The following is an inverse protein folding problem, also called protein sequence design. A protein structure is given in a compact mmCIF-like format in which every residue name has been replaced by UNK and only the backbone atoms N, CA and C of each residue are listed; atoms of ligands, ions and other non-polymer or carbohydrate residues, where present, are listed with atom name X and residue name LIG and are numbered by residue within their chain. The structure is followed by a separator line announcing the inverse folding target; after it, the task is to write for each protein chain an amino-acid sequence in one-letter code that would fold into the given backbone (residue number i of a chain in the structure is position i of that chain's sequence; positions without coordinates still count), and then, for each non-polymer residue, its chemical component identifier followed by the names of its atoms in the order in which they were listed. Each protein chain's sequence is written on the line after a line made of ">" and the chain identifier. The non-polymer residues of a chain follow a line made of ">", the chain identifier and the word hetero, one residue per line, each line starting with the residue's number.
data_IF_658851967388
#
_entry.id   IF_658851967388
#
_cell.length_a   1.000
_cell.length_b   1.000
_cell.length_c   1.000
_cell.angle_alpha   90.00
_cell.angle_beta   90.00
_cell.angle_gamma   90.00
#
_symmetry.space_group_name_H-M   'P 1'
#
loop_
_entity.id
_entity.type
_entity.pdbx_description
1 polymer ?
#
# COMPACT_ATOMS: atom_id res chain seq x y z
N UNK A 1 -15.63 -20.11 22.48
CA UNK A 1 -16.28 -18.99 21.93
C UNK A 1 -16.19 -19.24 20.26
N UNK A 2 -17.38 -19.01 19.36
CA UNK A 2 -16.91 -19.69 18.03
C UNK A 2 -16.95 -18.44 17.14
N UNK A 3 -15.57 -18.39 16.64
CA UNK A 3 -15.14 -17.98 15.33
C UNK A 3 -16.89 -17.19 14.31
N UNK A 4 -17.11 -16.11 14.44
CA UNK A 4 -17.88 -15.86 13.40
C UNK A 4 -16.76 -15.48 11.83
N UNK A 5 -17.35 -16.55 10.87
CA UNK A 5 -16.52 -16.75 9.98
C UNK A 5 -17.60 -15.86 9.26
N UNK A 6 -16.79 -14.49 8.82
CA UNK A 6 -18.01 -13.31 8.10
C UNK A 6 -18.14 -13.85 6.60
N UNK A 7 -19.19 -14.99 6.42
CA UNK A 7 -19.66 -14.90 4.44
C UNK A 7 -20.39 -14.40 4.05
N UNK A 8 -20.35 -12.86 3.68
CA UNK A 8 -21.66 -12.13 3.48
C UNK A 8 -21.73 -12.85 1.97
N UNK A 9 -23.06 -12.85 1.11
CA UNK A 9 -23.30 -13.28 -0.10
C UNK A 9 -23.60 -12.73 -1.06
N UNK A 10 -22.82 -11.49 -1.01
CA UNK A 10 -22.20 -10.02 -2.47
C UNK A 10 -20.90 -10.31 -1.91
N UNK A 11 -19.93 -11.33 -2.72
CA UNK A 11 -18.75 -11.23 -2.44
C UNK A 11 -17.72 -9.81 -2.73
N UNK A 12 -17.94 -8.97 -1.70
CA UNK A 12 -17.21 -7.86 -1.21
C UNK A 12 -16.62 -8.31 0.31
N UNK A 13 -15.54 -8.55 -0.39
CA UNK A 13 -14.54 -8.89 0.82
C UNK A 13 -14.58 -7.69 1.42
N UNK A 14 -14.12 -7.45 2.92
CA UNK A 14 -14.25 -6.10 3.64
C UNK A 14 -13.25 -4.69 3.55
N UNK A 15 -11.83 -5.11 2.34
CA UNK A 15 -10.91 -4.72 1.79
C UNK A 15 -11.15 -4.04 1.06
N UNK A 16 -10.72 -2.59 1.20
CA UNK A 16 -10.86 -1.35 0.05
C UNK A 16 -10.70 -1.96 -1.09
N UNK A 17 -10.87 -1.63 -2.29
CA UNK A 17 -10.65 -1.62 -3.61
C UNK A 17 -9.53 -0.66 -4.06
N UNK A 18 -9.43 0.33 -3.39
CA UNK A 18 -8.17 1.34 -3.44
C UNK A 18 -7.94 2.09 -2.19
N UNK A 19 -6.29 1.99 -1.67
CA UNK A 19 -5.91 2.81 -0.92
C UNK A 19 -5.22 3.72 -0.95
N UNK A 20 -4.95 4.97 -0.47
CA UNK A 20 -3.82 6.14 -0.67
C UNK A 20 -3.49 6.75 0.33
N UNK A 21 -2.60 5.68 0.70
CA UNK A 21 -1.44 6.30 2.04
C UNK A 21 -0.69 7.13 1.36
N UNK A 22 0.05 8.12 2.62
CA UNK A 22 1.45 8.67 2.73
C UNK A 22 2.19 7.85 2.83
N UNK A 23 3.59 7.96 3.10
CA UNK A 23 4.93 7.20 3.16
C UNK A 23 4.80 7.04 4.89
N UNK A 24 4.29 7.78 5.98
CA UNK A 24 4.07 7.65 7.57
C UNK A 24 3.14 6.40 7.94
N UNK A 25 1.85 6.54 6.38
CA UNK A 25 0.90 5.44 6.99
C UNK A 25 1.11 4.09 5.96
N UNK A 26 1.74 4.26 4.83
CA UNK A 26 2.37 3.16 4.16
C UNK A 26 3.21 2.00 5.09
N UNK A 27 4.27 2.63 5.56
CA UNK A 27 5.29 2.31 6.76
C UNK A 27 4.21 1.01 7.72
N UNK A 28 3.54 2.19 8.51
CA UNK A 28 2.36 1.24 9.39
C UNK A 28 1.91 -0.05 9.12
N UNK A 29 1.18 -0.04 7.38
CA UNK A 29 0.43 -0.86 6.74
C UNK A 29 1.03 -1.65 6.44
N UNK A 30 2.20 -1.56 5.72
CA UNK A 30 3.37 -2.65 5.45
C UNK A 30 3.42 -3.28 6.56
N UNK A 31 3.94 -2.54 7.26
CA UNK A 31 4.18 -3.57 9.12
C UNK A 31 2.98 -4.47 9.40
N UNK A 32 2.13 -3.60 9.40
CA UNK A 32 0.85 -4.58 9.57
C UNK A 32 0.14 -5.82 8.68
N UNK A 33 0.76 -5.68 7.56
CA UNK A 33 0.49 -6.49 6.15
C UNK A 33 2.04 -7.64 6.12
N UNK A 34 3.08 -7.61 7.41
CA UNK A 34 3.64 -8.61 7.53
C UNK A 34 5.04 -8.51 7.16
N UNK A 35 5.03 -7.03 6.01
CA UNK A 35 6.60 -6.68 5.56
C UNK A 35 7.50 -6.80 6.33
N UNK A 36 8.29 -7.68 6.58
CA UNK A 36 9.50 -8.05 7.48
C UNK A 36 10.78 -6.77 7.79
N UNK A 37 10.70 -5.94 6.29
CA UNK A 37 11.67 -4.87 6.11
C UNK A 37 10.51 -3.71 7.14
N UNK A 38 11.77 -3.55 8.00
CA UNK A 38 11.05 -1.91 8.61
C UNK A 38 11.90 -0.90 7.66
N UNK A 39 10.81 -0.33 6.93
CA UNK A 39 11.59 1.13 6.24
C UNK A 39 10.53 2.05 7.18
N UNK A 40 11.36 3.07 7.46
CA UNK A 40 10.85 4.33 7.68
C UNK A 40 10.06 4.98 7.19
N UNK A 41 9.22 6.17 7.26
CA UNK A 41 8.33 6.58 6.14
C UNK A 41 9.62 8.16 5.64
N UNK A 42 10.46 8.11 6.12
CA UNK A 42 11.89 9.30 5.54
C UNK A 42 11.99 7.99 4.26
N UNK A 43 12.69 7.20 4.68
CA UNK A 43 12.98 5.82 3.77
C UNK A 43 12.53 5.48 2.29
N UNK A 44 10.77 5.30 2.76
CA UNK A 44 9.95 5.44 2.11
C UNK A 44 9.31 6.34 1.15
N UNK A 45 9.57 7.75 1.53
CA UNK A 45 9.43 8.78 0.55
C UNK A 45 10.47 8.67 -0.31
N UNK A 46 11.80 8.66 0.33
CA UNK A 46 12.96 9.14 -0.48
C UNK A 46 13.53 8.11 -1.62
N UNK A 47 12.74 6.67 -1.23
CA UNK A 47 12.93 5.34 -2.46
C UNK A 47 11.62 4.99 -2.86
N UNK A 48 11.48 5.30 -3.93
CA UNK A 48 10.16 4.77 -4.80
C UNK A 48 10.09 3.45 -4.81
N UNK A 49 10.96 2.57 -5.25
CA UNK A 49 11.49 1.15 -5.19
C UNK A 49 11.07 0.52 -3.66
N UNK A 50 11.36 1.32 -2.58
CA UNK A 50 11.23 0.38 -1.32
C UNK A 50 9.81 0.86 -1.14
N UNK A 51 9.07 2.00 -1.37
CA UNK A 51 7.85 2.24 -1.14
C UNK A 51 6.82 1.09 -2.08
N UNK A 52 7.40 0.82 -3.62
CA UNK A 52 6.49 0.15 -4.34
C UNK A 52 6.41 -1.04 -3.42
N UNK A 53 7.66 -1.49 -2.97
CA UNK A 53 7.49 -3.10 -1.96
C UNK A 53 6.56 -3.08 -1.10
N UNK A 54 6.47 -2.27 -0.37
CA UNK A 54 5.76 -1.92 0.65
C UNK A 54 3.98 -2.06 0.55
N UNK A 55 3.93 -1.14 -0.34
CA UNK A 55 2.54 -1.29 -1.24
C UNK A 55 2.22 -2.67 -1.20
N UNK A 56 3.21 -3.02 -2.55
CA UNK A 56 2.72 -4.58 -2.84
C UNK A 56 2.74 -5.63 -1.56
N UNK A 57 3.00 -5.62 -0.25
CA UNK A 57 2.79 -6.21 0.78
C UNK A 57 1.11 -5.87 1.38
N UNK A 58 1.16 -4.73 1.24
CA UNK A 58 -0.89 -4.18 1.77
C UNK A 58 -1.37 -4.62 0.69
N UNK A 59 -1.33 -4.74 -0.94
CA UNK A 59 -2.06 -5.55 -1.73
C UNK A 59 -2.09 -7.26 -1.33
N UNK A 60 -1.10 -7.53 -1.22
CA UNK A 60 -1.57 -9.04 -0.93
C UNK A 60 -1.72 -9.11 0.38
N UNK A 61 -2.10 -8.41 1.44
CA UNK A 61 -3.13 -8.49 2.08
C UNK A 61 -4.56 -8.71 1.72
N UNK A 62 -4.91 -8.36 0.50
CA UNK A 62 -5.97 -8.10 -0.05
C UNK A 62 -7.28 -6.88 -0.30
N UNK A 63 -6.29 -5.39 -0.37
CA UNK A 63 -6.57 -4.50 -0.92
C UNK A 63 -6.27 -4.84 -2.29
N UNK A 64 -7.38 -3.83 -2.86
CA UNK A 64 -7.26 -4.20 -4.91
C UNK A 64 -6.01 -3.16 -5.11
N UNK A 65 -5.66 -1.90 -4.88
CA UNK A 65 -4.85 -0.94 -4.99
C UNK A 65 -4.21 -0.39 -4.27
N UNK A 66 -2.89 -0.03 -4.45
CA UNK A 66 -2.33 1.31 -3.43
C UNK A 66 -1.75 2.04 -4.15
N UNK A 67 -2.43 3.83 -4.01
CA UNK A 67 -1.57 4.73 -4.11
C UNK A 67 -0.70 6.00 -3.40
N UNK A 68 0.51 5.02 -3.09
CA UNK A 68 1.64 5.57 -2.23
C UNK A 68 1.65 6.87 -2.60
N UNK A 69 1.42 8.42 -2.06
CA UNK A 69 2.19 9.35 -2.15
C UNK A 69 3.52 9.87 -1.14
N UNK A 70 4.33 10.34 -2.21
CA UNK A 70 5.80 10.13 -1.31
C UNK A 70 6.31 11.88 -1.48
N UNK A 71 5.23 12.83 -0.79
CA UNK A 71 5.64 14.15 -0.50
C UNK A 71 5.74 14.61 -2.70
N UNK A 72 7.20 15.35 -2.22
CA UNK A 72 7.49 16.20 -3.44
C UNK A 72 8.04 15.39 -4.39
N UNK A 73 8.62 14.00 -3.99
CA UNK A 73 8.84 12.76 -4.83
C UNK A 73 7.87 12.17 -5.84
N UNK A 74 6.65 12.31 -5.50
CA UNK A 74 5.69 11.93 -6.89
C UNK A 74 4.71 10.94 -6.22
N UNK A 75 4.46 9.56 -6.51
CA UNK A 75 3.50 8.87 -5.69
C UNK A 75 3.86 7.50 -6.60
N UNK A 76 3.33 6.58 -6.15
CA UNK A 76 3.73 5.05 -6.67
C UNK A 76 1.85 4.29 -6.29
N UNK A 77 2.01 3.84 -8.02
CA UNK A 77 0.69 2.80 -7.91
C UNK A 77 1.16 1.59 -8.10
N UNK A 78 0.37 0.54 -7.20
CA UNK A 78 0.75 -0.31 -6.90
C UNK A 78 -0.48 -0.97 -7.23
N UNK A 79 -0.67 -2.36 -8.30
CA UNK A 79 -1.64 -3.51 -8.15
C UNK A 79 -1.24 -4.82 -8.27
N UNK A 80 -1.95 -5.33 -8.58
CA UNK A 80 -2.19 -7.09 -9.10
C UNK A 80 -0.92 -7.02 -9.84
N UNK A 81 -1.06 -6.24 -11.00
CA UNK A 81 -0.39 -6.66 -12.15
C UNK A 81 0.88 -5.98 -12.38
N UNK A 82 1.61 -5.03 -11.32
CA UNK A 82 2.17 -3.92 -11.34
C UNK A 82 2.71 -2.90 -10.69
N UNK A 83 3.64 -1.94 -10.47
CA UNK A 83 4.16 -0.89 -10.36
C UNK A 83 4.23 0.51 -11.05
N UNK A 84 3.80 1.17 -11.26
CA UNK A 84 3.59 2.99 -11.32
C UNK A 84 4.15 3.88 -10.73
N UNK A 85 5.22 4.58 -11.25
CA UNK A 85 6.26 5.70 -10.89
C UNK A 85 5.23 7.37 -11.32
N UNK A 86 4.38 7.64 -10.83
CA UNK A 86 4.35 9.37 -10.93
C UNK A 86 4.96 9.95 -10.37
N UNK A 87 5.62 10.76 -11.27
CA UNK A 87 6.66 12.24 -10.82
C UNK A 87 5.70 13.40 -11.20
N UNK A 88 6.04 14.37 -10.65
CA UNK A 88 5.70 15.88 -10.76
C UNK A 88 6.29 16.44 -12.12
N UNK A 89 5.99 16.88 -13.33
CA UNK A 89 6.65 18.25 -13.74
C UNK A 89 7.58 19.10 -13.02
N UNK A 90 8.88 19.57 -13.57
CA UNK A 90 9.68 20.56 -12.86
C UNK A 90 9.07 21.59 -12.18
N UNK A 91 8.68 22.50 -11.51
CA UNK A 91 7.95 23.81 -11.61
C UNK A 91 9.25 24.61 -11.50
#
# INVERSE_FOLDING_TARGET
>A
VAAVSGTSPDGVSGKPDLLKPNAEELSELAAAAGFATASTADELEADPEAAAAAAAAVVRSGVGAVLATLGSKGAVLVTADGAWLATHPPV
#
